data_IF_324264186857
#
_entry.id   IF_324264186857
#
_cell.length_a   1.000
_cell.length_b   1.000
_cell.length_c   1.000
_cell.angle_alpha   90.00
_cell.angle_beta   90.00
_cell.angle_gamma   90.00
#
_symmetry.space_group_name_H-M   'P 1'
#
loop_
_entity.id
_entity.type
_entity.pdbx_description
1 polymer ?
#
# COMPACT_ATOMS: atom_id res chain seq x y z
N UNK A 1 21.97 -12.57 -6.81
CA UNK A 1 21.63 -12.67 -5.66
C UNK A 1 20.47 -11.64 -5.20
N UNK A 2 19.43 -12.02 -5.43
CA UNK A 2 18.03 -10.97 -5.11
C UNK A 2 18.27 -10.29 -3.46
N UNK A 3 18.42 -8.99 -4.47
CA UNK A 3 17.95 -7.76 -3.42
C UNK A 3 17.08 -7.94 -2.26
N UNK A 4 17.33 -8.18 -0.80
CA UNK A 4 16.38 -8.70 0.53
C UNK A 4 15.10 -6.89 0.02
N UNK A 5 13.99 -8.07 -0.36
CA UNK A 5 13.20 -6.92 -0.54
C UNK A 5 12.55 -6.86 1.16
N UNK A 6 13.35 -5.62 1.18
CA UNK A 6 13.00 -4.78 2.73
C UNK A 6 11.69 -4.08 2.42
N UNK A 7 11.13 -3.79 1.24
CA UNK A 7 9.56 -3.02 1.79
C UNK A 7 8.75 -4.36 2.03
N UNK A 8 8.88 -5.57 1.09
CA UNK A 8 7.83 -6.98 1.47
C UNK A 8 7.98 -6.94 2.83
N UNK A 9 9.10 -7.60 3.30
CA UNK A 9 8.97 -7.30 4.71
C UNK A 9 8.57 -6.58 5.58
N UNK A 10 9.06 -5.03 5.31
CA UNK A 10 7.64 -4.34 5.79
C UNK A 10 6.32 -4.35 5.60
N UNK A 11 5.97 -4.48 4.98
CA UNK A 11 4.28 -5.41 4.56
C UNK A 11 3.90 -6.00 5.06
N UNK A 12 4.73 -7.55 5.03
CA UNK A 12 4.11 -8.39 5.60
C UNK A 12 4.09 -8.52 7.47
N UNK A 13 5.14 -7.46 7.78
CA UNK A 13 4.99 -7.06 9.09
C UNK A 13 4.24 -6.35 9.36
N UNK A 14 3.87 -5.71 8.89
CA UNK A 14 2.14 -4.55 9.27
C UNK A 14 1.29 -5.42 8.96
N UNK A 15 1.20 -6.12 7.62
CA UNK A 15 0.03 -7.05 7.72
C UNK A 15 -0.47 -7.87 8.73
N UNK A 16 0.40 -8.15 9.59
CA UNK A 16 0.50 -9.03 10.78
C UNK A 16 0.27 -8.54 12.07
N UNK A 17 0.34 -7.36 12.22
CA UNK A 17 -0.56 -7.00 13.31
C UNK A 17 -1.39 -6.19 13.95
N UNK A 18 -1.94 -6.02 14.76
CA UNK A 18 -3.56 -6.25 15.32
C UNK A 18 -4.03 -5.08 14.50
N UNK A 19 -5.30 -5.18 14.23
CA UNK A 19 -6.27 -4.06 13.67
C UNK A 19 -5.83 -2.23 14.30
N UNK A 20 -6.01 -2.61 15.32
CA UNK A 20 -5.59 -1.00 16.17
C UNK A 20 -4.59 -0.42 16.13
N UNK A 21 -3.22 -1.34 15.56
CA UNK A 21 -1.95 -0.64 14.98
C UNK A 21 -1.82 -0.50 13.59
N UNK A 22 -2.44 -1.46 13.37
CA UNK A 22 -2.13 -1.25 11.68
C UNK A 22 -2.99 -0.49 10.72
N UNK A 23 -4.38 -0.01 11.27
CA UNK A 23 -5.34 1.06 11.08
C UNK A 23 -4.65 2.71 10.72
N UNK A 24 -4.17 3.32 12.26
CA UNK A 24 -3.40 4.30 12.02
C UNK A 24 -2.34 4.45 11.28
N UNK A 25 -1.29 3.42 11.38
CA UNK A 25 -0.35 3.35 10.70
C UNK A 25 -0.04 3.36 9.00
N UNK A 26 -1.49 2.38 8.63
CA UNK A 26 -1.57 2.54 6.90
C UNK A 26 -2.38 3.89 6.43
N UNK A 27 -3.24 4.50 7.74
CA UNK A 27 -3.77 5.79 6.91
C UNK A 27 -2.84 7.26 7.34
N UNK A 28 -1.70 7.03 7.98
CA UNK A 28 -1.28 7.81 7.41
C UNK A 28 -0.35 7.71 6.92
N UNK A 29 0.47 6.75 6.53
CA UNK A 29 1.38 6.08 5.36
C UNK A 29 0.27 6.80 3.26
N UNK A 30 -1.06 6.32 3.72
CA UNK A 30 -1.80 6.46 2.26
C UNK A 30 -2.10 8.30 2.86
N UNK A 31 -2.26 9.25 3.12
CA UNK A 31 -2.51 10.35 3.85
C UNK A 31 -0.89 11.17 3.03
N UNK A 32 -0.27 10.40 3.46
CA UNK A 32 1.10 11.00 3.21
C UNK A 32 1.47 10.74 1.75
N UNK A 33 1.05 10.01 0.78
CA UNK A 33 1.53 9.36 -0.18
C UNK A 33 1.24 10.68 -1.51
N UNK A 34 0.11 11.41 -1.21
CA UNK A 34 0.03 12.62 -2.38
C UNK A 34 0.94 13.96 -2.14
N UNK A 35 1.68 14.11 -1.04
CA UNK A 35 2.89 14.43 -0.55
C UNK A 35 4.45 14.26 -1.55
N UNK A 36 3.98 12.85 -1.99
CA UNK A 36 5.47 12.03 -2.25
C UNK A 36 6.09 12.46 -3.77
N UNK A 37 6.83 12.58 -4.31
CA UNK A 37 7.37 13.06 -5.82
C UNK A 37 6.97 11.86 -6.48
N UNK A 38 6.54 11.75 -7.86
CA UNK A 38 6.37 10.80 -8.46
C UNK A 38 6.90 9.64 -9.06
N UNK A 39 8.58 9.98 -8.53
CA UNK A 39 9.38 8.60 -8.61
C UNK A 39 8.92 8.34 -7.12
N UNK A 40 8.89 8.60 -6.32
CA UNK A 40 8.73 7.56 -4.68
C UNK A 40 7.67 7.23 -4.83
N UNK A 41 6.31 8.09 -5.40
CA UNK A 41 5.12 7.30 -5.57
C UNK A 41 4.84 5.92 -6.64
N UNK A 42 5.46 6.12 -7.44
CA UNK A 42 5.98 4.61 -8.34
C UNK A 42 6.83 3.76 -7.57
N UNK A 43 7.71 4.12 -6.76
CA UNK A 43 8.56 2.93 -6.26
C UNK A 43 7.37 2.46 -4.77
N UNK A 44 6.63 3.11 -4.52
CA UNK A 44 5.92 2.85 -3.26
C UNK A 44 4.72 1.58 -4.10
N UNK A 45 4.48 1.78 -4.99
CA UNK A 45 3.33 1.64 -5.93
C UNK A 45 3.77 -0.17 -6.45
N UNK A 46 5.18 0.08 -6.75
CA UNK A 46 5.81 -0.91 -7.18
C UNK A 46 6.46 -2.18 -6.22
N UNK A 47 6.86 -1.38 -4.83
CA UNK A 47 7.37 -2.10 -3.60
C UNK A 47 5.86 -3.04 -3.15
N UNK A 48 4.50 -2.54 -3.31
CA UNK A 48 3.46 -2.95 -2.73
C UNK A 48 3.04 -3.93 -3.57
N UNK A 49 2.84 -3.94 -4.70
CA UNK A 49 2.49 -4.92 -5.89
C UNK A 49 3.45 -5.64 -5.52
N UNK A 50 4.79 -5.92 -5.86
CA UNK A 50 5.56 -6.85 -5.64
C UNK A 50 5.69 -7.87 -4.14
N UNK A 51 4.98 -7.00 -3.04
CA UNK A 51 4.86 -7.49 -1.56
C UNK A 51 3.81 -8.35 -1.67
N UNK A 52 2.56 -7.87 -2.25
CA UNK A 52 1.39 -8.58 -2.11
C UNK A 52 1.74 -10.31 -2.06
N UNK A 53 1.94 -10.80 -3.47
CA UNK A 53 2.09 -12.28 -3.47
C UNK A 53 2.80 -12.69 -2.15
N UNK A 54 3.56 -12.41 -1.61
CA UNK A 54 4.28 -12.86 -0.93
C UNK A 54 3.70 -13.02 0.95
N UNK A 55 2.27 -12.35 0.86
CA UNK A 55 1.85 -12.21 2.19
C UNK A 55 0.66 -12.95 2.46
N UNK A 56 1.07 -14.28 3.44
CA UNK A 56 -0.42 -15.27 3.80
C UNK A 56 -1.17 -14.79 3.63
N UNK A 57 -2.53 -15.01 2.63
CA UNK A 57 -3.89 -14.76 2.19
C UNK A 57 -4.32 -14.16 3.27
N UNK A 58 -4.64 -14.88 4.53
CA UNK A 58 -5.15 -14.45 5.79
C UNK A 58 -4.78 -12.97 6.65
N UNK A 59 -3.45 -12.79 6.31
CA UNK A 59 -2.88 -11.59 6.86
C UNK A 59 -3.16 -10.68 5.43
N UNK A 60 -3.22 -10.70 4.50
CA UNK A 60 -3.29 -10.00 3.09
C UNK A 60 -4.86 -9.55 3.13
N UNK A 61 -5.84 -10.34 3.68
CA UNK A 61 -7.59 -9.88 3.51
C UNK A 61 -7.61 -9.06 4.94
N UNK A 62 -6.94 -9.16 5.89
CA UNK A 62 -6.91 -8.18 7.13
C UNK A 62 -6.35 -7.00 6.72
N UNK A 63 -5.05 -6.88 6.33
CA UNK A 63 -4.65 -5.15 5.30
C UNK A 63 -5.73 -5.07 4.31
N UNK A 64 -5.75 -5.76 3.31
CA UNK A 64 -7.18 -5.17 2.55
C UNK A 64 -8.38 -5.04 2.93
N UNK A 65 -8.70 -5.76 3.85
CA UNK A 65 -9.81 -4.69 4.98
C UNK A 65 -9.54 -3.51 5.32
N UNK A 66 -8.34 -3.02 6.32
CA UNK A 66 -8.19 -2.28 6.74
C UNK A 66 -7.74 -0.90 5.84
N UNK A 67 -7.37 -1.36 4.69
CA UNK A 67 -6.90 -0.29 3.42
C UNK A 67 -8.42 0.18 2.95
N UNK A 68 -9.64 -0.97 2.76
CA UNK A 68 -11.25 -0.01 2.20
C UNK A 68 -11.65 0.38 3.52
N UNK A 69 -11.35 0.08 4.74
CA UNK A 69 -11.43 1.23 5.77
C UNK A 69 -11.01 2.19 5.54
N UNK A 70 -9.98 2.39 5.41
CA UNK A 70 -9.40 4.09 5.39
C UNK A 70 -9.89 4.73 4.20
N UNK A 71 -9.65 3.89 3.30
CA UNK A 71 -10.19 4.47 1.81
C UNK A 71 -11.19 4.90 1.38
N UNK A 72 -12.78 4.47 2.37
CA UNK A 72 -13.80 5.14 2.91
C UNK A 72 -14.13 6.30 3.67
N UNK A 73 -12.57 6.48 4.37
CA UNK A 73 -12.67 7.36 5.49
C UNK A 73 -11.90 9.04 4.93
N UNK A 74 -11.20 8.55 3.69
CA UNK A 74 -10.63 9.52 3.13
C UNK A 74 -11.34 10.65 2.18
N UNK A 75 -10.15 12.05 2.04
CA UNK A 75 -11.64 12.93 0.87
C UNK A 75 -11.39 11.85 -0.72
N UNK A 76 -12.43 12.24 -1.35
CA UNK A 76 -12.52 12.03 -2.38
C UNK A 76 -11.31 11.95 -3.93
N UNK A 77 -10.34 13.46 -3.62
CA UNK A 77 -9.50 14.13 -3.94
C UNK A 77 -8.28 12.96 -4.03
N UNK A 78 -8.25 12.60 -2.31
CA UNK A 78 -7.02 11.55 -1.96
C UNK A 78 -7.65 9.98 -2.76
N UNK A 79 -8.77 9.83 -2.88
CA UNK A 79 -9.14 8.34 -3.45
C UNK A 79 -8.69 8.18 -5.38
N UNK A 80 -9.09 9.64 -5.52
CA UNK A 80 -9.15 9.59 -7.10
C UNK A 80 -7.53 9.72 -7.27
N UNK A 81 -6.73 10.47 -6.63
CA UNK A 81 -4.70 10.41 -7.09
C UNK A 81 -4.60 8.96 -6.77
N UNK A 82 -4.67 8.56 -5.38
CA UNK A 82 -4.22 7.00 -5.39
C UNK A 82 -4.60 5.79 -6.45
N UNK A 83 -5.66 5.87 -7.04
CA UNK A 83 -6.29 5.03 -7.65
C UNK A 83 -5.99 5.51 -9.33
N UNK A 84 -5.61 6.38 -9.66
CA UNK A 84 -4.67 7.14 -10.71
C UNK A 84 -3.91 6.80 -10.78
N UNK A 85 -2.86 6.44 -9.57
CA UNK A 85 -1.34 6.39 -9.86
C UNK A 85 -0.77 5.03 -9.91
N UNK A 86 -1.91 4.35 -9.13
CA UNK A 86 -2.11 2.75 -9.08
C UNK A 86 -2.05 2.17 -11.08
N UNK A 87 -3.63 2.88 -11.65
CA UNK A 87 -3.27 2.53 -13.25
C UNK A 87 -2.46 3.20 -13.80
N UNK A 88 -1.76 3.97 -13.49
CA UNK A 88 -0.91 4.41 -14.55
C UNK A 88 0.43 3.72 -14.43
N UNK A 89 0.51 3.22 -13.21
CA UNK A 89 1.69 2.55 -12.64
C UNK A 89 1.46 1.05 -13.46
N UNK A 90 0.50 0.28 -13.43
CA UNK A 90 -0.09 -0.86 -14.26
C UNK A 90 -0.25 -0.84 -15.64
N UNK A 91 -0.48 0.19 -15.94
CA UNK A 91 -0.42 0.61 -17.19
C UNK A 91 0.93 0.59 -17.77
N UNK A 92 1.91 0.36 -17.74
CA UNK A 92 3.77 1.02 -17.81
C UNK A 92 4.08 -0.34 -18.01
N UNK A 93 3.50 -1.14 -17.10
CA UNK A 93 3.82 -2.85 -16.73
C UNK A 93 2.44 -3.59 -16.21
N UNK A 94 2.12 -3.91 -17.63
CA UNK A 94 0.96 -5.11 -18.14
C UNK A 94 1.19 -6.10 -16.46
#
# INVERSE_FOLDING_TARGET
MSEENFAGNIIVNLASLPDFLRTPILKKRMIEFDSKSESEKTEIINNALEAGPSIPFLNFAKLFKSWLKIIASISEEHREGMFLAYITQSLRSP
#
